data_IF_319004969360
#
_entry.id   IF_319004969360
#
_cell.length_a   1.000
_cell.length_b   1.000
_cell.length_c   1.000
_cell.angle_alpha   90.00
_cell.angle_beta   90.00
_cell.angle_gamma   90.00
#
_symmetry.space_group_name_H-M   'P 1'
#
loop_
_entity.id
_entity.type
_entity.pdbx_description
1 polymer ?
#
# COMPACT_ATOMS: atom_id res chain seq x y z
N UNK A 1 14.59 12.80 1.58
CA UNK A 1 13.86 11.47 1.69
C UNK A 1 13.44 11.04 0.73
N UNK A 2 13.28 9.38 0.77
CA UNK A 2 12.84 8.42 -0.03
C UNK A 2 11.65 9.26 -0.82
N UNK A 3 10.51 9.41 0.10
CA UNK A 3 9.17 9.48 0.06
C UNK A 3 8.71 11.00 0.44
N UNK A 4 7.85 11.67 -0.18
CA UNK A 4 7.60 12.92 0.60
C UNK A 4 7.98 14.42 -0.43
N UNK A 5 7.93 15.60 0.30
CA UNK A 5 8.32 17.15 -0.36
C UNK A 5 9.58 16.95 -0.33
N UNK A 6 10.15 17.76 -1.62
CA UNK A 6 11.39 17.93 -2.07
C UNK A 6 11.41 19.37 -2.85
N UNK A 7 12.39 20.17 -2.88
CA UNK A 7 12.36 21.28 -3.42
C UNK A 7 11.01 22.36 -3.93
N UNK A 8 10.76 22.45 -2.26
CA UNK A 8 9.09 22.90 -1.78
C UNK A 8 9.56 24.22 -2.36
N UNK A 9 8.21 24.70 -3.20
CA UNK A 9 7.71 26.04 -3.96
C UNK A 9 6.97 26.71 -2.62
N UNK A 10 7.41 27.97 -2.27
CA UNK A 10 7.05 28.74 -1.11
C UNK A 10 5.50 29.07 -1.24
N UNK A 11 4.89 29.08 -2.63
CA UNK A 11 3.36 29.55 -2.81
C UNK A 11 2.66 28.26 -2.63
N UNK A 12 3.58 27.12 -2.95
CA UNK A 12 2.75 25.73 -2.23
C UNK A 12 2.14 25.93 -1.33
N UNK A 13 3.73 25.95 -0.58
CA UNK A 13 3.26 25.85 1.27
C UNK A 13 2.65 26.61 1.79
N UNK A 14 2.29 28.12 1.23
CA UNK A 14 1.62 29.12 1.66
C UNK A 14 0.14 29.01 1.24
N UNK A 15 -0.18 28.18 -0.10
CA UNK A 15 -1.53 28.22 -0.35
C UNK A 15 -2.30 27.34 0.42
N UNK A 16 -1.86 25.93 0.02
CA UNK A 16 -1.98 24.56 0.20
C UNK A 16 -1.71 24.15 1.11
N UNK A 17 -0.43 24.46 1.86
CA UNK A 17 0.07 23.49 2.87
C UNK A 17 1.60 22.19 1.96
N UNK A 18 2.17 22.18 3.22
CA UNK A 18 3.42 20.71 2.56
C UNK A 18 2.93 20.10 3.43
N UNK A 19 1.96 19.05 3.68
CA UNK A 19 1.51 17.92 4.75
C UNK A 19 1.93 16.95 4.19
N UNK A 20 2.67 16.40 5.30
CA UNK A 20 3.37 15.08 4.82
C UNK A 20 1.76 13.71 4.91
N UNK A 21 2.18 12.41 3.95
CA UNK A 21 0.96 12.09 3.95
C UNK A 21 0.64 11.02 5.27
N UNK A 22 1.60 11.42 6.32
CA UNK A 22 1.21 10.62 7.52
C UNK A 22 0.40 11.86 8.17
N UNK A 23 0.52 13.14 7.78
CA UNK A 23 -0.17 14.04 8.41
C UNK A 23 -1.53 14.78 7.69
N UNK A 24 -1.79 14.07 6.37
CA UNK A 24 -2.83 14.49 5.72
C UNK A 24 -3.76 13.36 6.50
N UNK A 25 -3.24 11.70 6.80
CA UNK A 25 -3.82 10.76 6.95
C UNK A 25 -4.67 11.61 8.28
N UNK A 26 -3.68 11.88 9.21
CA UNK A 26 -4.28 12.56 10.57
C UNK A 26 -5.74 13.27 10.16
N UNK A 27 -5.66 14.57 9.44
CA UNK A 27 -6.59 15.28 8.88
C UNK A 27 -7.37 14.83 8.89
N UNK A 28 -7.34 13.81 7.57
CA UNK A 28 -8.93 12.27 7.61
C UNK A 28 -9.39 12.21 8.63
N UNK A 29 -8.53 11.42 9.94
CA UNK A 29 -8.99 10.71 10.47
C UNK A 29 -9.28 11.88 12.16
N UNK A 30 -9.40 12.78 12.29
CA UNK A 30 -9.96 14.23 12.49
C UNK A 30 -10.83 14.84 11.88
N UNK A 31 -11.09 15.08 10.48
CA UNK A 31 -12.27 15.55 10.23
C UNK A 31 -13.73 14.69 10.05
N UNK A 32 -13.37 13.58 9.53
CA UNK A 32 -13.83 12.19 9.54
C UNK A 32 -14.60 11.45 10.51
N UNK A 33 -13.73 11.79 12.07
CA UNK A 33 -13.82 11.51 13.28
C UNK A 33 -13.37 9.28 13.06
N UNK A 34 -12.51 9.43 12.50
CA UNK A 34 -12.24 7.56 12.46
C UNK A 34 -11.52 7.86 13.63
N UNK A 35 -11.68 7.19 14.59
CA UNK A 35 -11.10 6.46 15.90
C UNK A 35 -9.82 5.74 15.37
N UNK A 36 -8.96 6.00 16.68
CA UNK A 36 -7.87 5.20 16.74
C UNK A 36 -8.09 3.64 16.71
N UNK A 37 -9.05 3.34 17.43
CA UNK A 37 -9.58 1.73 17.44
C UNK A 37 -10.01 0.97 16.23
N UNK A 38 -10.33 2.13 15.53
CA UNK A 38 -11.11 1.47 14.03
C UNK A 38 -9.85 1.53 13.12
N UNK A 39 -8.87 2.16 13.30
CA UNK A 39 -7.62 2.28 12.09
C UNK A 39 -7.21 0.90 12.53
N UNK A 40 -6.85 0.73 13.77
CA UNK A 40 -5.73 -0.16 14.38
C UNK A 40 -6.74 -1.65 13.99
N UNK A 41 -8.07 -1.89 14.35
CA UNK A 41 -8.80 -3.14 13.97
C UNK A 41 -9.09 -3.28 11.87
N UNK A 42 -8.72 -1.95 11.76
CA UNK A 42 -8.70 -2.34 10.18
C UNK A 42 -7.13 -2.75 9.74
N UNK A 43 -6.56 -2.64 9.98
CA UNK A 43 -5.14 -2.95 10.20
C UNK A 43 -4.26 -3.91 10.36
N UNK A 44 -5.52 -4.81 11.61
CA UNK A 44 -5.64 -5.56 11.96
C UNK A 44 -5.71 -6.71 11.42
N UNK A 45 -7.04 -6.78 10.56
CA UNK A 45 -7.88 -7.25 9.90
C UNK A 45 -7.19 -7.62 8.36
N UNK A 46 -5.90 -6.40 8.37
CA UNK A 46 -5.29 -6.65 6.66
C UNK A 46 -4.44 -7.22 6.73
N UNK A 47 -3.60 -7.85 8.24
CA UNK A 47 -2.78 -8.48 8.19
C UNK A 47 -3.10 -9.98 8.29
N UNK A 48 -4.21 -9.94 9.02
CA UNK A 48 -4.97 -11.55 8.97
C UNK A 48 -5.32 -11.91 8.07
N UNK A 49 -6.14 -11.27 6.91
CA UNK A 49 -6.23 -11.12 5.48
C UNK A 49 -5.14 -11.88 4.54
N UNK A 50 -3.89 -11.38 4.55
CA UNK A 50 -3.05 -11.08 3.63
C UNK A 50 -2.21 -12.73 4.09
N UNK A 51 -2.00 -12.78 5.66
CA UNK A 51 -1.24 -14.13 6.21
C UNK A 51 -2.34 -15.35 5.57
N UNK A 52 -3.69 -15.13 6.03
CA UNK A 52 -4.49 -16.44 5.29
C UNK A 52 -4.02 -16.32 4.03
N UNK A 53 -4.11 -15.26 2.82
CA UNK A 53 -3.87 -16.03 1.84
C UNK A 53 -2.49 -16.18 1.14
N UNK A 54 -1.84 -16.20 1.80
CA UNK A 54 -0.73 -16.08 1.43
C UNK A 54 -0.23 -18.09 1.83
N UNK A 55 -1.32 -18.36 3.17
CA UNK A 55 -0.92 -19.75 3.67
C UNK A 55 -1.86 -20.54 2.77
N UNK A 56 -2.94 -20.02 2.24
CA UNK A 56 -3.73 -20.60 1.29
C UNK A 56 -3.01 -20.74 0.08
N UNK A 57 -2.19 -19.91 -0.51
CA UNK A 57 -1.34 -20.06 -1.37
C UNK A 57 -2.18 -19.13 -2.66
N UNK A 58 -2.86 -18.22 -2.39
CA UNK A 58 -3.42 -17.43 -3.08
C UNK A 58 -2.50 -16.20 -4.00
N UNK A 59 -1.67 -15.80 -3.62
CA UNK A 59 -0.94 -15.19 -3.75
C UNK A 59 0.47 -15.85 -5.12
N UNK A 60 0.29 -16.93 -4.24
CA UNK A 60 1.54 -17.77 -5.22
C UNK A 60 0.84 -18.07 -6.61
N UNK A 61 -0.13 -17.55 -6.75
CA UNK A 61 -0.73 -17.75 -8.40
C UNK A 61 -0.25 -16.22 -8.82
N UNK A 62 -0.15 -15.24 -8.62
CA UNK A 62 0.12 -14.15 -8.70
C UNK A 62 1.71 -13.45 -8.96
N UNK A 63 2.35 -14.44 -8.11
CA UNK A 63 3.92 -14.32 -7.77
C UNK A 63 4.66 -14.89 -8.87
N UNK A 64 5.58 -14.38 -9.68
CA UNK A 64 6.59 -14.77 -10.18
C UNK A 64 7.86 -14.64 -9.25
N UNK A 65 8.47 -15.02 -9.10
CA UNK A 65 9.94 -15.54 -8.32
C UNK A 65 10.99 -14.55 -8.93
N UNK A 66 11.28 -13.47 -7.66
CA UNK A 66 12.66 -12.73 -8.22
C UNK A 66 14.41 -13.50 -7.86
N UNK A 67 15.10 -14.19 -8.62
CA UNK A 67 16.31 -14.58 -8.20
C UNK A 67 17.05 -13.47 -8.12
N UNK A 68 17.87 -13.30 -6.56
CA UNK A 68 18.75 -12.29 -6.31
C UNK A 68 19.84 -12.98 -6.60
N UNK A 69 20.96 -12.70 -7.28
CA UNK A 69 22.42 -13.37 -7.30
C UNK A 69 23.51 -13.09 -6.06
N UNK A 70 23.77 -14.30 -5.67
CA UNK A 70 24.78 -13.93 -4.33
C UNK A 70 26.51 -14.91 -4.98
N UNK A 71 27.27 -14.13 -4.53
CA UNK A 71 28.81 -14.40 -5.39
C UNK A 71 28.89 -15.71 -4.25
N UNK A 72 29.39 -16.80 -5.48
CA UNK A 72 29.60 -18.42 -4.97
C UNK A 72 29.06 -19.02 -4.10
N UNK A 73 27.11 -18.59 -4.17
CA UNK A 73 26.24 -19.43 -3.93
C UNK A 73 25.05 -19.57 -4.40
N UNK A 74 24.12 -20.19 -4.43
CA UNK A 74 22.98 -20.08 -5.09
C UNK A 74 22.09 -18.62 -5.36
N UNK A 75 21.28 -18.88 -6.26
CA UNK A 75 20.72 -17.24 -5.93
C UNK A 75 19.39 -17.29 -4.51
N UNK A 76 19.38 -16.49 -4.20
CA UNK A 76 18.47 -15.76 -3.17
C UNK A 76 16.95 -15.95 -3.82
N UNK A 77 16.00 -16.93 -3.94
CA UNK A 77 14.50 -16.57 -4.13
C UNK A 77 13.65 -16.27 -3.67
N UNK A 78 13.17 -15.22 -4.21
CA UNK A 78 12.07 -13.83 -3.52
C UNK A 78 10.99 -13.92 -3.97
N UNK A 79 9.72 -15.28 -3.44
CA UNK A 79 8.17 -15.71 -4.00
C UNK A 79 7.60 -15.78 -3.20
N UNK A 80 7.70 -14.99 -2.23
CA UNK A 80 6.87 -14.47 -1.12
C UNK A 80 6.80 -12.85 -0.54
N UNK A 81 5.41 -12.07 -0.45
CA UNK A 81 5.80 -10.89 0.10
C UNK A 81 5.95 -10.49 1.08
N UNK A 82 7.12 -9.72 1.53
CA UNK A 82 7.84 -9.87 2.69
C UNK A 82 7.57 -9.01 3.81
N UNK A 83 6.47 -7.97 3.67
CA UNK A 83 6.03 -6.84 4.53
C UNK A 83 4.61 -7.51 5.41
N UNK A 84 4.17 -8.24 5.04
CA UNK A 84 2.80 -9.04 6.12
C UNK A 84 3.41 -9.40 7.49
N UNK A 85 3.15 -8.82 8.24
CA UNK A 85 3.30 -8.55 9.62
C UNK A 85 1.75 -9.06 10.90
N UNK A 86 1.99 -10.19 10.83
CA UNK A 86 0.74 -10.78 11.67
C UNK A 86 1.12 -9.79 13.22
N UNK A 87 0.34 -8.87 13.81
CA UNK A 87 0.27 -8.75 15.56
C UNK A 87 -1.10 -8.56 16.05
N UNK A 88 -0.96 -8.59 17.06
CA UNK A 88 -2.27 -8.59 18.28
C UNK A 88 -2.32 -7.08 18.36
N UNK A 89 -4.08 -6.33 18.33
CA UNK A 89 -4.56 -5.64 18.45
C UNK A 89 -3.94 -4.80 19.43
N UNK A 90 -3.62 -5.22 21.18
CA UNK A 90 -2.89 -4.75 22.09
C UNK A 90 -1.64 -4.05 21.64
N UNK A 91 -0.75 -4.60 21.01
CA UNK A 91 0.57 -4.73 19.99
C UNK A 91 0.52 -2.80 19.33
N UNK A 92 -0.78 -3.13 18.31
CA UNK A 92 -1.16 -1.78 17.49
C UNK A 92 -1.34 -0.50 18.39
N UNK A 93 -2.84 -1.05 19.38
CA UNK A 93 -2.68 0.25 20.41
C UNK A 93 -1.46 0.60 21.33
N UNK A 94 -0.59 0.44 21.59
CA UNK A 94 0.62 0.34 22.15
C UNK A 94 1.44 0.97 21.48
N UNK A 95 1.40 1.33 19.66
CA UNK A 95 1.97 1.71 19.14
C UNK A 95 2.10 3.34 19.57
N UNK A 96 3.12 4.09 19.22
CA UNK A 96 3.54 5.75 19.48
C UNK A 96 2.84 6.00 17.99
N UNK A 97 2.49 7.50 17.88
CA UNK A 97 1.65 8.33 16.79
C UNK A 97 2.80 9.54 16.68
N UNK A 98 4.40 8.94 15.78
CA UNK A 98 5.42 10.12 15.95
C UNK A 98 4.43 10.90 14.51
N UNK A 99 3.75 11.12 14.22
CA UNK A 99 3.49 12.14 12.97
C UNK A 99 3.15 13.78 13.51
N UNK A 100 1.86 13.31 14.70
CA UNK A 100 0.80 14.37 15.82
C UNK A 100 1.22 14.28 17.38
N UNK A 101 1.33 15.42 18.21
CA UNK A 101 0.81 14.80 19.53
C UNK A 101 -0.75 14.80 19.36
N UNK A 102 -1.08 13.59 20.28
CA UNK A 102 -2.43 12.77 20.39
C UNK A 102 -2.98 12.70 19.27
N UNK A 103 -2.17 12.44 18.18
CA UNK A 103 -2.69 11.65 16.54
C UNK A 103 -2.84 10.30 17.11
N UNK A 104 -3.35 10.07 15.85
CA UNK A 104 -4.01 8.07 15.36
C UNK A 104 -3.39 7.58 14.77
N UNK A 105 -2.39 8.27 13.64
CA UNK A 105 -1.95 7.07 12.73
C UNK A 105 -0.18 6.90 13.53
N UNK A 106 -0.02 5.59 13.16
CA UNK A 106 0.91 4.53 13.57
C UNK A 106 1.67 3.86 12.63
N UNK A 107 3.06 3.71 12.51
CA UNK A 107 3.46 2.80 11.82
C UNK A 107 3.10 1.49 11.55
N UNK A 108 2.34 0.94 12.75
CA UNK A 108 1.11 -0.05 13.02
C UNK A 108 -0.21 -0.31 11.80
N UNK A 109 -0.62 1.10 11.78
CA UNK A 109 -2.46 1.15 11.13
C UNK A 109 -1.58 1.97 9.55
N UNK A 110 -0.44 2.22 9.33
CA UNK A 110 -0.43 2.63 8.17
C UNK A 110 0.90 1.76 7.48
N UNK A 111 0.78 1.97 5.70
CA UNK A 111 1.86 1.37 4.71
C UNK A 111 3.04 1.90 4.90
N UNK A 112 4.26 0.66 4.86
CA UNK A 112 5.41 0.64 4.65
C UNK A 112 6.09 1.88 3.22
N UNK A 113 7.04 1.97 3.53
CA UNK A 113 7.49 2.34 1.35
C UNK A 113 8.25 0.77 0.86
N UNK A 114 8.19 -0.14 0.03
CA UNK A 114 8.45 -1.31 -0.49
C UNK A 114 8.89 -1.06 -2.07
N UNK A 115 9.59 -1.69 -2.38
CA UNK A 115 9.79 -2.37 -3.59
C UNK A 115 8.82 -3.25 -4.06
N UNK A 116 8.65 -3.61 -5.77
CA UNK A 116 8.11 -4.07 -6.67
C UNK A 116 7.59 -3.85 -7.83
N UNK A 117 6.95 -4.66 -8.80
CA UNK A 117 6.92 -4.60 -10.12
C UNK A 117 5.15 -5.46 -10.48
N UNK A 118 4.30 -5.30 -11.07
CA UNK A 118 3.35 -5.41 -11.80
C UNK A 118 3.39 -5.26 -13.16
N UNK A 119 2.68 -6.21 -13.71
CA UNK A 119 2.27 -6.03 -15.40
C UNK A 119 0.82 -6.56 -15.93
N UNK A 120 -0.04 -6.03 -16.34
CA UNK A 120 -0.99 -6.73 -17.28
C UNK A 120 -0.76 -6.83 -18.61
N UNK A 121 -1.24 -7.62 -19.33
CA UNK A 121 -1.87 -7.80 -21.08
C UNK A 121 -2.87 -7.66 -21.34
N UNK A 122 -3.30 -6.41 -21.91
CA UNK A 122 -4.66 -6.00 -22.61
C UNK A 122 -4.72 -5.97 -23.78
N UNK A 123 -5.85 -6.56 -24.46
CA UNK A 123 -5.85 -7.01 -25.49
C UNK A 123 -7.33 -6.60 -25.95
N UNK A 124 -7.42 -6.64 -27.38
CA UNK A 124 -9.10 -6.57 -27.86
C UNK A 124 -9.42 -7.13 -28.20
N UNK A 125 -11.02 -7.60 -28.39
CA UNK A 125 -11.40 -9.11 -29.09
C UNK A 125 -10.84 -9.80 -29.94
N UNK A 126 -10.66 -8.69 -30.92
CA UNK A 126 -9.96 -9.21 -32.17
C UNK A 126 -8.67 -9.90 -31.92
N UNK A 127 -7.37 -9.16 -30.63
CA UNK A 127 -6.55 -9.83 -30.61
C UNK A 127 -6.39 -11.49 -29.93
N UNK A 128 -7.90 -11.35 -29.09
CA UNK A 128 -7.82 -12.65 -28.05
C UNK A 128 -8.57 -13.07 -28.83
N UNK A 129 -8.99 -13.35 -30.01
CA UNK A 129 -9.36 -14.57 -31.08
C UNK A 129 -8.26 -14.88 -31.76
N UNK A 130 -7.27 -13.88 -32.49
CA UNK A 130 -6.16 -13.66 -33.12
C UNK A 130 -5.38 -15.04 -32.13
N UNK A 131 -4.86 -14.30 -31.25
CA UNK A 131 -3.63 -15.39 -30.32
C UNK A 131 -4.09 -15.91 -29.24
N UNK A 132 -5.38 -16.59 -29.77
CA UNK A 132 -5.79 -17.60 -28.65
C UNK A 132 -6.36 -17.28 -27.16
N UNK A 133 -5.86 -16.17 -26.88
CA UNK A 133 -5.83 -15.46 -25.16
C UNK A 133 -7.07 -15.97 -24.84
N UNK A 134 -7.02 -16.70 -23.12
CA UNK A 134 -8.31 -16.42 -22.24
C UNK A 134 -8.51 -15.26 -21.38
N UNK A 135 -9.54 -13.98 -21.94
CA UNK A 135 -10.11 -13.26 -21.17
C UNK A 135 -10.82 -13.68 -19.64
N UNK A 136 -9.60 -12.55 -19.51
CA UNK A 136 -9.92 -12.85 -17.25
C UNK A 136 -10.93 -12.09 -16.95
N UNK A 137 -10.82 -10.53 -17.67
CA UNK A 137 -12.10 -9.60 -17.30
C UNK A 137 -12.04 -8.46 -18.22
N UNK A 138 -12.68 -7.82 -18.47
CA UNK A 138 -13.23 -6.41 -19.38
C UNK A 138 -13.24 -4.94 -18.20
N UNK A 139 -12.28 -4.45 -18.94
CA UNK A 139 -12.37 -3.14 -18.61
C UNK A 139 -13.25 -2.33 -19.01
N UNK A 140 -14.24 -1.32 -18.18
CA UNK A 140 -15.20 -0.84 -18.13
C UNK A 140 -15.19 0.79 -18.27
N UNK A 141 -14.13 1.24 -17.94
CA UNK A 141 -13.74 2.91 -17.68
C UNK A 141 -12.97 2.90 -16.54
N UNK A 142 -12.59 4.35 -16.65
CA UNK A 142 -11.77 5.09 -15.62
C UNK A 142 -11.90 6.71 -15.30
N UNK A 143 -11.57 6.94 -14.30
CA UNK A 143 -12.23 8.43 -13.96
C UNK A 143 -11.59 9.03 -13.01
N UNK A 144 -11.04 10.40 -12.67
CA UNK A 144 -10.42 10.55 -11.81
C UNK A 144 -11.17 12.35 -11.39
N UNK A 145 -10.52 12.58 -9.82
CA UNK A 145 -11.32 13.62 -9.50
C UNK A 145 -9.86 14.34 -8.71
N UNK A 146 -10.21 15.71 -8.50
CA UNK A 146 -9.32 15.95 -6.91
C UNK A 146 -9.71 16.92 -5.89
N UNK A 147 -9.07 16.46 -4.93
CA UNK A 147 -9.87 16.80 -3.54
C UNK A 147 -8.05 18.10 -3.12
N UNK A 148 -8.76 18.51 -1.58
CA UNK A 148 -7.86 19.43 -1.34
C UNK A 148 -6.41 18.78 -0.80
N UNK A 149 -5.39 19.27 -0.99
CA UNK A 149 -4.10 18.85 -0.90
C UNK A 149 -3.94 18.32 0.38
N UNK A 150 -4.34 18.44 1.69
CA UNK A 150 -4.32 17.93 3.22
C UNK A 150 -4.88 16.72 3.96
N UNK A 151 -5.75 16.46 2.72
CA UNK A 151 -6.57 15.11 2.49
C UNK A 151 -6.07 13.88 1.87
#
# INVERSE_FOLDING_TARGET
>A
TTIGWRFVNPLMKKQYGIDSMPETAENVAEQYKVSREDQDLFAFRSQEKAARAQKEGRFAEEIVPVFVPRRKQDPLVFDTDEHPRESTLEKLASLPTPFRENGSVTAGNASGVNDGAAAMLVASETAVKTHGLNPMARILGMATAGVEPRI
#
